data_IF_316337586897
#
_entry.id   IF_316337586897
#
_cell.length_a   1.000
_cell.length_b   1.000
_cell.length_c   1.000
_cell.angle_alpha   90.00
_cell.angle_beta   90.00
_cell.angle_gamma   90.00
#
_symmetry.space_group_name_H-M   'P 1'
#
loop_
_entity.id
_entity.type
_entity.pdbx_description
1 polymer ?
#
# COMPACT_ATOMS: atom_id res chain seq x y z
N UNK A 1 -1.21 -11.03 14.36
CA UNK A 1 -0.85 -8.84 14.01
C UNK A 1 -2.12 -8.35 14.65
N UNK A 2 -1.73 -7.75 15.79
CA UNK A 2 -2.69 -6.99 16.72
C UNK A 2 -3.65 -6.21 15.75
N UNK A 3 -3.20 -5.66 14.83
CA UNK A 3 -4.32 -4.99 14.07
C UNK A 3 -5.44 -5.75 13.27
N UNK A 4 -5.41 -6.60 13.59
CA UNK A 4 -6.26 -7.86 12.67
C UNK A 4 -7.67 -7.98 14.19
N UNK A 5 -7.21 -7.73 15.24
CA UNK A 5 -7.93 -7.94 16.15
C UNK A 5 -8.88 -6.92 16.57
N UNK A 6 -9.14 -5.28 16.37
CA UNK A 6 -9.90 -4.42 16.45
C UNK A 6 -10.75 -3.90 14.94
N UNK A 7 -10.74 -4.53 14.40
CA UNK A 7 -11.79 -4.01 13.13
C UNK A 7 -11.71 -3.11 12.86
N UNK A 8 -9.65 -2.47 12.84
CA UNK A 8 -10.01 -1.35 12.28
C UNK A 8 -9.36 -1.82 10.66
N UNK A 9 -10.05 -0.48 9.74
CA UNK A 9 -9.48 -0.77 8.16
C UNK A 9 -8.02 -0.49 8.16
N UNK A 10 -7.67 -1.34 7.04
CA UNK A 10 -6.29 -1.57 7.00
C UNK A 10 -6.10 -1.21 5.65
N UNK A 11 -5.21 -0.22 4.76
CA UNK A 11 -5.06 -0.54 3.09
C UNK A 11 -3.59 -0.35 2.61
N UNK A 12 -3.07 -1.14 2.38
CA UNK A 12 -1.89 -1.65 1.76
C UNK A 12 -1.40 -1.01 0.03
N UNK A 13 -0.44 -0.40 -0.06
CA UNK A 13 -0.06 0.40 -1.38
C UNK A 13 1.48 0.06 -1.88
N UNK A 14 1.67 0.11 -3.05
CA UNK A 14 3.17 -0.19 -2.83
C UNK A 14 4.22 1.33 -2.42
N UNK A 15 5.31 1.26 -1.77
CA UNK A 15 5.81 2.06 -1.31
C UNK A 15 7.41 2.61 -2.42
N UNK A 16 7.64 1.44 -2.96
CA UNK A 16 8.88 1.65 -4.07
C UNK A 16 9.31 0.13 -3.88
N UNK A 17 10.89 0.23 -4.02
CA UNK A 17 11.51 -1.30 -4.14
C UNK A 17 13.25 -1.13 -3.10
N UNK A 18 13.07 -1.82 -2.54
CA UNK A 18 14.31 -2.37 -1.75
C UNK A 18 15.53 -2.24 -2.50
N UNK A 19 16.87 -2.35 -2.51
CA UNK A 19 18.13 -1.98 -2.81
C UNK A 19 18.24 -3.58 -4.08
N UNK A 20 17.15 -4.35 -3.60
CA UNK A 20 17.75 -5.85 -4.34
C UNK A 20 16.50 -6.18 -5.41
N UNK A 21 16.15 -4.86 -5.55
CA UNK A 21 14.79 -4.66 -6.39
C UNK A 21 13.48 -5.44 -6.10
N UNK A 22 13.19 -5.59 -4.67
CA UNK A 22 11.93 -6.26 -4.31
C UNK A 22 11.12 -5.30 -3.94
N UNK A 23 9.43 -5.60 -4.39
CA UNK A 23 8.75 -4.76 -4.42
C UNK A 23 8.52 -4.68 -2.69
N UNK A 24 8.67 -2.99 -2.39
CA UNK A 24 8.04 -2.69 -0.68
C UNK A 24 5.92 -2.11 -0.93
N UNK A 25 5.76 -2.54 0.19
CA UNK A 25 4.70 -1.83 0.57
C UNK A 25 4.28 -1.06 1.82
N UNK A 26 3.60 -0.30 1.79
CA UNK A 26 3.19 0.59 3.21
C UNK A 26 1.76 0.10 3.62
N UNK A 27 1.87 -0.01 4.49
CA UNK A 27 0.42 -0.53 5.29
C UNK A 27 -0.47 1.14 5.88
N UNK A 28 -1.04 1.54 5.74
CA UNK A 28 -2.28 2.37 6.17
C UNK A 28 -3.20 2.18 7.34
N UNK A 29 -3.13 2.55 8.13
CA UNK A 29 -4.09 1.85 9.14
C UNK A 29 -5.31 3.49 9.72
N UNK A 30 -6.31 3.12 9.23
CA UNK A 30 -7.57 3.84 10.15
C UNK A 30 -8.09 3.49 11.06
N UNK A 31 -8.83 4.43 11.65
CA UNK A 31 -9.77 4.46 12.73
C UNK A 31 -10.86 3.50 12.35
N UNK A 32 -12.08 2.59 13.16
CA UNK A 32 -12.89 2.12 12.58
C UNK A 32 -13.68 2.84 11.87
N UNK A 33 -14.63 2.31 10.77
CA UNK A 33 -15.75 3.30 10.19
C UNK A 33 -15.16 4.34 9.16
N UNK A 34 -13.50 5.10 9.11
CA UNK A 34 -13.14 5.90 8.58
C UNK A 34 -12.31 5.28 7.14
N UNK A 35 -13.46 3.89 6.13
CA UNK A 35 -12.41 3.58 4.78
C UNK A 35 -12.45 4.56 3.85
N UNK A 36 -13.36 5.38 3.78
CA UNK A 36 -13.33 6.43 2.74
C UNK A 36 -12.55 7.69 2.81
N UNK A 37 -11.66 7.85 3.74
CA UNK A 37 -10.99 8.54 4.43
C UNK A 37 -9.47 7.94 4.16
N UNK A 38 -9.45 6.49 4.47
CA UNK A 38 -8.21 5.82 4.34
C UNK A 38 -7.92 5.51 2.79
N UNK A 39 -9.27 5.49 1.77
CA UNK A 39 -9.00 5.16 0.98
C UNK A 39 -8.80 6.68 0.04
N UNK A 40 -9.32 7.86 0.56
CA UNK A 40 -8.86 9.25 -0.03
C UNK A 40 -7.27 9.14 0.34
N UNK A 41 -6.58 8.91 1.17
CA UNK A 41 -5.12 8.97 1.70
C UNK A 41 -4.40 8.17 0.81
N UNK A 42 -4.68 6.60 0.66
CA UNK A 42 -4.33 5.98 -0.66
C UNK A 42 -3.98 6.54 -1.59
N UNK A 43 -5.42 7.07 -2.65
CA UNK A 43 -5.54 7.46 -3.67
C UNK A 43 -4.67 8.97 -3.95
N UNK A 44 -4.43 9.65 -2.82
CA UNK A 44 -3.54 10.70 -3.28
C UNK A 44 -2.22 10.51 -3.16
N UNK A 45 -1.72 9.32 -1.94
CA UNK A 45 -0.31 8.61 -2.22
C UNK A 45 0.05 8.11 -3.43
N UNK A 46 -0.73 7.38 -4.03
CA UNK A 46 -0.66 6.73 -5.41
C UNK A 46 -0.33 7.88 -6.37
N UNK A 47 -1.59 8.90 -6.73
CA UNK A 47 -1.15 10.11 -6.98
C UNK A 47 0.22 10.80 -7.26
N UNK A 48 0.69 11.03 -6.07
CA UNK A 48 1.53 11.44 -5.86
C UNK A 48 3.18 10.74 -5.87
N UNK A 49 2.74 9.15 -6.15
CA UNK A 49 3.66 8.58 -6.48
C UNK A 49 4.18 7.41 -7.73
N UNK A 50 4.92 7.24 -8.59
CA UNK A 50 4.94 6.09 -9.57
C UNK A 50 5.03 4.41 -9.46
N UNK A 51 5.46 4.36 -8.11
CA UNK A 51 5.42 3.31 -7.94
C UNK A 51 4.49 2.10 -8.41
N UNK A 52 2.94 2.69 -8.42
CA UNK A 52 1.52 1.30 -9.41
C UNK A 52 2.45 1.40 -10.65
N UNK A 53 3.31 2.11 -11.44
CA UNK A 53 3.85 2.19 -12.43
C UNK A 53 4.52 1.35 -12.52
N UNK A 54 5.39 1.20 -12.26
CA UNK A 54 6.58 0.07 -11.85
C UNK A 54 6.06 -0.81 -11.54
N UNK A 55 6.23 -2.17 -12.95
CA UNK A 55 5.98 -3.16 -12.63
C UNK A 55 8.06 -4.26 -13.17
N UNK A 56 7.21 -5.39 -12.20
CA UNK A 56 8.88 -6.22 -12.16
C UNK A 56 8.73 -6.27 -13.80
N UNK A 57 10.09 -6.83 -14.48
CA UNK A 57 9.75 -7.38 -15.81
C UNK A 57 9.57 -8.59 -15.48
N UNK A 58 8.64 -9.48 -15.67
CA UNK A 58 8.25 -11.36 -15.61
C UNK A 58 9.28 -11.86 -16.15
N UNK A 59 10.09 -12.41 -15.51
CA UNK A 59 10.49 -13.58 -15.78
C UNK A 59 10.30 -14.51 -16.40
N UNK A 60 10.04 -15.42 -17.58
CA UNK A 60 9.43 -15.96 -18.16
C UNK A 60 10.80 -17.48 -17.49
N UNK A 61 9.70 -18.06 -16.95
CA UNK A 61 10.13 -19.44 -16.61
C UNK A 61 10.58 -20.37 -17.85
#
# INVERSE_FOLDING_TARGET
NPLSYNGAPALSVPSGFSQAGLPLSLQLVGKQLQEALLCQVGYRYEQATPWHKKRRPMKSA
#
